data_IF_089890476944
#
_entry.id   IF_089890476944
#
_cell.length_a   1.000
_cell.length_b   1.000
_cell.length_c   1.000
_cell.angle_alpha   90.00
_cell.angle_beta   90.00
_cell.angle_gamma   90.00
#
_symmetry.space_group_name_H-M   'P 1'
#
loop_
_entity.id
_entity.type
_entity.pdbx_description
1 polymer ?
#
# COMPACT_ATOMS: atom_id res chain seq x y z
N UNK A 1 21.34 -9.50 21.58
CA UNK A 1 20.97 -10.54 20.97
C UNK A 1 20.97 -10.42 19.51
N UNK A 2 21.41 -11.03 18.47
CA UNK A 2 21.38 -10.70 17.42
C UNK A 2 20.31 -11.80 16.54
N UNK A 3 18.92 -11.70 17.08
CA UNK A 3 18.07 -12.10 15.87
C UNK A 3 18.61 -12.34 14.41
N UNK A 4 18.72 -13.64 13.93
CA UNK A 4 18.99 -14.31 12.67
C UNK A 4 17.41 -13.74 12.12
N UNK A 5 17.69 -13.27 10.72
CA UNK A 5 16.57 -13.13 9.68
C UNK A 5 15.93 -14.48 9.84
N UNK A 6 14.56 -14.19 10.38
CA UNK A 6 13.82 -15.65 9.56
C UNK A 6 13.16 -14.91 8.07
N UNK A 7 14.00 -16.08 7.11
CA UNK A 7 13.50 -16.30 5.75
C UNK A 7 12.37 -16.50 5.23
N UNK A 8 11.64 -15.95 4.62
CA UNK A 8 9.95 -16.92 4.19
C UNK A 8 9.55 -16.24 2.90
N UNK A 9 8.32 -16.78 2.42
CA UNK A 9 7.49 -16.01 1.15
C UNK A 9 6.59 -15.33 1.32
N UNK A 10 6.51 -13.72 0.79
CA UNK A 10 6.06 -13.24 1.03
C UNK A 10 4.27 -13.19 0.52
N UNK A 11 3.97 -14.28 -0.18
CA UNK A 11 2.66 -15.00 -0.09
C UNK A 11 1.99 -15.32 1.20
N UNK A 12 3.05 -15.74 1.91
CA UNK A 12 2.89 -16.08 3.30
C UNK A 12 1.60 -15.45 4.43
N UNK A 13 2.13 -13.78 4.16
CA UNK A 13 2.05 -13.01 4.91
C UNK A 13 0.81 -12.22 4.26
N UNK A 14 0.61 -13.04 3.75
CA UNK A 14 -1.24 -12.59 2.46
C UNK A 14 -2.50 -12.00 2.98
N UNK A 15 -2.99 -11.07 3.09
CA UNK A 15 -3.86 -11.10 3.56
C UNK A 15 -4.85 -10.45 2.62
N UNK A 16 -6.52 -11.04 2.37
CA UNK A 16 -7.54 -10.49 1.61
C UNK A 16 -8.16 -9.83 1.95
N UNK A 17 -8.67 -8.37 0.75
CA UNK A 17 -9.63 -7.27 1.38
C UNK A 17 -10.86 -7.53 -0.03
N UNK A 18 -11.66 -6.80 0.57
CA UNK A 18 -13.01 -6.89 -0.17
C UNK A 18 -12.39 -6.19 -1.67
N UNK A 19 -11.07 -5.27 -1.87
CA UNK A 19 -10.91 -4.72 -2.83
C UNK A 19 -8.95 -5.58 -3.67
N UNK A 20 -9.30 -6.84 -3.17
CA UNK A 20 -8.32 -7.65 -3.44
C UNK A 20 -7.60 -8.11 -2.49
N UNK A 21 -6.07 -7.77 -2.31
CA UNK A 21 -5.42 -8.25 -0.75
C UNK A 21 -3.85 -6.87 -0.92
N UNK A 22 -3.55 -7.44 0.31
CA UNK A 22 -2.05 -6.98 0.82
C UNK A 22 -0.69 -8.02 0.99
N UNK A 23 0.28 -7.81 0.23
CA UNK A 23 0.87 -9.17 1.13
C UNK A 23 1.89 -8.26 1.42
N UNK A 24 2.51 -8.26 3.20
CA UNK A 24 2.89 -7.74 3.98
C UNK A 24 4.14 -8.31 4.19
N UNK A 25 5.38 -7.52 4.17
CA UNK A 25 6.26 -7.26 3.64
C UNK A 25 7.37 -7.42 4.12
N UNK A 26 7.44 -5.91 5.09
CA UNK A 26 8.71 -5.83 5.84
C UNK A 26 7.36 -4.72 6.57
N UNK A 27 7.16 -5.47 8.29
CA UNK A 27 6.56 -4.93 9.35
C UNK A 27 7.75 -5.00 10.61
N UNK A 28 8.14 -3.51 10.78
CA UNK A 28 9.19 -3.35 11.81
C UNK A 28 8.30 -2.09 12.66
N UNK A 29 8.77 -1.59 13.54
CA UNK A 29 8.83 -0.48 14.65
C UNK A 29 9.29 0.51 13.61
N UNK A 30 9.86 0.87 12.72
CA UNK A 30 10.10 1.98 12.11
C UNK A 30 9.43 2.19 10.83
N UNK A 31 9.02 1.45 10.16
CA UNK A 31 8.13 1.12 8.85
C UNK A 31 7.47 0.29 8.87
N UNK A 32 6.38 0.17 7.51
CA UNK A 32 5.99 -0.65 7.14
C UNK A 32 5.76 -0.84 5.65
N UNK A 33 6.11 -2.22 4.67
CA UNK A 33 6.60 -2.30 3.57
C UNK A 33 5.31 -3.31 3.24
N UNK A 34 4.35 -2.98 2.27
CA UNK A 34 3.18 -3.94 1.59
C UNK A 34 3.42 -4.01 0.11
N UNK A 35 3.16 -5.22 -0.24
CA UNK A 35 2.76 -5.22 -1.97
C UNK A 35 1.24 -5.23 -1.95
N UNK A 36 0.71 -4.35 -2.50
CA UNK A 36 -1.26 -4.31 -2.39
C UNK A 36 -1.20 -5.01 -4.46
N UNK A 37 -2.38 -5.33 -4.42
CA UNK A 37 -2.79 -5.66 -5.60
C UNK A 37 -4.41 -5.49 -5.36
N UNK A 38 -4.76 -4.69 -6.26
CA UNK A 38 -6.00 -3.48 -6.21
C UNK A 38 -6.66 -3.92 -7.29
N UNK A 39 -8.30 -5.41 -7.56
CA UNK A 39 -9.09 -5.38 -8.41
C UNK A 39 -9.34 -4.72 -9.75
N UNK A 40 -9.31 -4.51 -10.94
CA UNK A 40 -10.19 -3.87 -11.78
C UNK A 40 -11.06 -3.07 -11.23
N UNK A 41 -11.65 -1.65 -10.66
CA UNK A 41 -13.12 -1.44 -10.30
C UNK A 41 -12.89 -1.28 -9.25
N UNK A 42 -12.20 -1.79 -8.43
CA UNK A 42 -12.05 -1.88 -6.81
C UNK A 42 -11.37 -0.23 -6.11
N UNK A 43 -11.45 -0.45 -4.81
CA UNK A 43 -10.94 1.03 -4.24
C UNK A 43 -10.66 0.52 -3.08
N UNK A 44 -9.85 0.92 -2.34
CA UNK A 44 -9.27 1.05 -0.53
C UNK A 44 -10.16 2.42 -0.34
N UNK A 45 -10.62 2.33 1.25
CA UNK A 45 -10.76 3.55 1.71
C UNK A 45 -9.77 5.05 1.44
N UNK A 46 -10.04 5.99 1.46
CA UNK A 46 -9.38 7.25 2.12
C UNK A 46 -8.76 6.93 3.30
N UNK A 47 -7.57 7.28 3.25
CA UNK A 47 -6.64 6.95 4.62
C UNK A 47 -6.00 8.64 5.13
N UNK A 48 -6.08 8.42 6.33
CA UNK A 48 -5.27 10.04 7.10
C UNK A 48 -4.02 9.31 7.88
N UNK A 49 -3.01 10.09 7.93
CA UNK A 49 -1.74 9.99 8.43
C UNK A 49 -1.10 11.12 9.40
N UNK A 50 -1.54 10.43 10.98
CA UNK A 50 -0.84 12.08 11.55
C UNK A 50 0.65 11.74 11.43
N UNK A 51 1.35 10.53 11.52
CA UNK A 51 2.52 10.08 12.00
C UNK A 51 3.64 9.68 10.94
N UNK A 52 2.72 8.74 9.77
CA UNK A 52 3.50 8.39 8.99
C UNK A 52 3.46 8.91 7.56
N UNK A 53 4.59 8.90 6.75
CA UNK A 53 4.91 9.38 5.56
C UNK A 53 4.60 8.30 4.89
N UNK A 54 3.61 7.79 3.81
CA UNK A 54 2.89 7.13 2.57
C UNK A 54 4.15 7.49 1.15
N UNK A 55 5.04 6.56 1.13
CA UNK A 55 5.06 6.21 -0.65
C UNK A 55 4.49 5.13 -1.20
N UNK A 56 4.01 5.46 -2.67
CA UNK A 56 3.65 4.49 -3.46
C UNK A 56 4.44 4.48 -4.64
N UNK A 57 4.74 3.28 -5.05
CA UNK A 57 5.28 3.30 -6.84
C UNK A 57 4.42 1.77 -7.34
N UNK A 58 3.87 2.28 -8.40
CA UNK A 58 3.52 1.21 -9.18
C UNK A 58 3.89 0.27 -10.03
N UNK A 59 4.13 -1.21 -9.54
CA UNK A 59 4.73 -1.93 -10.51
C UNK A 59 4.36 -2.74 -11.85
N UNK A 60 2.71 -2.49 -11.86
CA UNK A 60 1.97 -3.27 -12.54
C UNK A 60 0.45 -2.08 -12.45
N UNK A 61 -0.15 -1.92 -13.61
CA UNK A 61 -1.30 -1.66 -14.25
C UNK A 61 -1.07 -0.04 -13.71
N UNK A 62 -2.05 0.47 -13.64
CA UNK A 62 -2.52 1.90 -13.06
C UNK A 62 -3.68 2.04 -12.11
N UNK A 63 -3.54 3.03 -11.59
CA UNK A 63 -4.60 3.58 -10.23
C UNK A 63 -4.72 4.94 -10.55
N UNK A 64 -5.81 5.03 -9.57
CA UNK A 64 -6.34 6.70 -9.59
C UNK A 64 -6.06 7.35 -8.14
N UNK A 65 -5.11 7.74 -7.95
CA UNK A 65 -4.98 7.67 -6.37
C UNK A 65 -5.69 9.46 -6.35
N UNK A 66 -6.51 9.78 -5.64
CA UNK A 66 -6.69 10.91 -4.53
C UNK A 66 -6.14 11.09 -3.89
N UNK A 67 -5.90 12.34 -4.02
CA UNK A 67 -5.13 13.27 -2.58
C UNK A 67 -5.43 14.51 -2.40
N UNK A 68 -5.90 14.77 -1.24
CA UNK A 68 -6.26 16.05 -0.49
C UNK A 68 -6.01 16.31 1.01
N UNK A 69 -6.25 17.03 1.59
CA UNK A 69 -6.08 17.01 2.92
C UNK A 69 -7.27 17.20 3.54
N UNK A 70 -7.59 17.24 5.42
CA UNK A 70 -8.44 16.55 5.86
C UNK A 70 -9.49 17.68 5.40
N UNK A 71 -10.41 17.83 5.07
CA UNK A 71 -12.30 18.23 4.93
C UNK A 71 -11.98 19.26 3.89
N UNK A 72 -11.00 19.25 3.00
CA UNK A 72 -10.61 19.67 1.84
C UNK A 72 -11.09 18.88 0.54
N UNK A 73 -11.00 19.45 -0.80
CA UNK A 73 -11.61 18.72 -2.15
C UNK A 73 -10.08 18.06 -2.57
N UNK A 74 -10.83 16.56 -3.27
CA UNK A 74 -10.00 15.48 -3.37
C UNK A 74 -9.49 16.18 -4.80
N UNK A 75 -7.77 15.57 -5.19
CA UNK A 75 -7.40 15.98 -6.66
C UNK A 75 -6.92 14.72 -7.10
N UNK A 76 -7.55 13.99 -7.88
CA UNK A 76 -7.29 12.43 -8.57
C UNK A 76 -6.31 13.17 -9.77
N UNK A 77 -4.75 11.81 -9.48
CA UNK A 77 -3.91 11.71 -9.74
C UNK A 77 -3.76 10.32 -10.58
N UNK A 78 -3.94 9.97 -12.09
CA UNK A 78 -3.73 8.61 -12.91
C UNK A 78 -1.85 8.16 -12.45
N UNK A 79 -1.88 7.08 -11.85
CA UNK A 79 -0.47 6.84 -11.83
C UNK A 79 -0.69 5.41 -12.73
N UNK A 80 0.82 5.25 -13.15
CA UNK A 80 0.88 3.88 -14.13
C UNK A 80 2.04 3.47 -14.03
N UNK A 81 2.72 2.07 -14.30
CA UNK A 81 3.57 1.48 -13.82
C UNK A 81 5.07 2.13 -14.08
N UNK A 82 6.01 2.57 -12.82
CA UNK A 82 6.66 3.72 -13.06
C UNK A 82 6.62 4.79 -12.10
N UNK A 83 5.91 5.33 -11.93
CA UNK A 83 5.29 6.44 -10.85
C UNK A 83 5.26 6.07 -9.85
#
# INVERSE_FOLDING_TARGET
>A
MLVRPEFGRVEDHKVDKPWGYELRWAITDRYAGKVLHVNKGEALSLQFHERKDEHQYVIRGAVDVELGVEGGELTTRRMQAGD
#
